data_IF_740789638726
#
_entry.id   IF_740789638726
#
_cell.length_a   1.000
_cell.length_b   1.000
_cell.length_c   1.000
_cell.angle_alpha   90.00
_cell.angle_beta   90.00
_cell.angle_gamma   90.00
#
_symmetry.space_group_name_H-M   'P 1'
#
loop_
_entity.id
_entity.type
_entity.pdbx_description
1 polymer ?
#
# COMPACT_ATOMS: atom_id res chain seq x y z
N UNK A 1 8.11 17.43 1.72
CA UNK A 1 9.01 18.01 2.63
C UNK A 1 11.00 17.32 2.10
N UNK A 2 10.50 16.35 0.81
CA UNK A 2 11.75 15.61 0.31
C UNK A 2 12.14 14.12 1.11
N UNK A 3 11.32 13.77 2.12
CA UNK A 3 11.46 12.75 2.95
C UNK A 3 11.17 11.25 2.42
N UNK A 4 11.69 10.47 2.58
CA UNK A 4 11.59 9.11 1.53
C UNK A 4 11.00 8.63 2.97
N UNK A 5 10.00 7.51 2.99
CA UNK A 5 9.43 6.64 3.41
C UNK A 5 9.32 5.43 3.47
N UNK A 6 9.64 4.46 4.32
CA UNK A 6 9.51 3.03 3.40
C UNK A 6 9.14 1.87 5.07
N UNK A 7 8.57 0.86 4.91
CA UNK A 7 8.01 0.07 5.83
C UNK A 7 8.59 -1.77 5.50
N UNK A 8 8.66 -2.27 6.37
CA UNK A 8 8.55 -3.77 6.27
C UNK A 8 7.63 -4.56 6.50
N UNK A 9 7.26 -5.14 5.36
CA UNK A 9 6.12 -6.78 4.96
C UNK A 9 5.47 -6.62 6.25
N UNK A 10 6.06 -7.02 7.42
CA UNK A 10 5.54 -8.16 8.16
C UNK A 10 5.31 -6.59 9.59
N UNK A 11 4.43 -6.26 9.75
CA UNK A 11 4.68 -5.80 10.87
C UNK A 11 5.31 -6.16 12.40
N UNK A 12 5.75 -7.67 12.34
CA UNK A 12 6.22 -7.89 13.64
C UNK A 12 5.57 -8.71 14.54
N UNK A 13 6.11 -9.79 15.15
CA UNK A 13 5.16 -10.51 16.17
C UNK A 13 4.74 -10.29 17.45
N UNK A 14 4.54 -8.80 17.60
CA UNK A 14 4.97 -7.95 18.93
C UNK A 14 4.46 -6.86 18.77
N UNK A 15 4.64 -6.33 17.18
CA UNK A 15 4.21 -4.89 17.02
C UNK A 15 2.59 -4.94 16.80
N UNK A 16 2.31 -3.37 17.12
CA UNK A 16 0.59 -2.73 17.16
C UNK A 16 0.54 -3.00 15.48
N UNK A 17 1.92 -2.86 14.80
CA UNK A 17 1.60 -1.49 13.45
C UNK A 17 2.67 -1.95 12.63
N UNK A 18 3.27 -1.84 11.32
CA UNK A 18 4.20 -2.22 10.54
C UNK A 18 4.70 -0.57 10.83
N UNK A 19 6.04 -1.16 11.38
CA UNK A 19 6.96 0.34 11.70
C UNK A 19 7.17 1.09 10.22
N UNK A 20 6.86 2.60 10.40
CA UNK A 20 7.47 3.58 9.29
C UNK A 20 8.76 4.44 9.64
N UNK A 21 9.70 4.08 8.57
CA UNK A 21 10.58 4.38 8.66
C UNK A 21 10.73 6.09 8.09
N UNK A 22 11.41 7.05 8.12
CA UNK A 22 11.14 8.15 7.46
C UNK A 22 12.80 8.63 7.67
N UNK A 23 13.12 8.79 6.09
CA UNK A 23 15.00 9.74 6.26
C UNK A 23 14.34 10.54 5.32
N UNK A 24 15.55 11.76 6.52
CA UNK A 24 15.04 13.35 6.08
C UNK A 24 16.84 13.68 6.56
N UNK A 25 16.80 14.66 5.81
CA UNK A 25 18.40 15.55 6.06
C UNK A 25 18.86 14.78 6.45
N UNK A 26 19.55 13.32 6.09
CA UNK A 26 20.42 12.56 6.17
C UNK A 26 20.33 11.62 7.24
N UNK A 27 19.71 11.49 8.13
CA UNK A 27 19.18 10.52 9.00
C UNK A 27 17.58 9.86 8.88
N UNK A 28 17.49 8.28 9.63
CA UNK A 28 16.58 7.73 9.49
C UNK A 28 16.19 7.87 11.17
N UNK A 29 15.11 8.01 10.95
CA UNK A 29 14.16 7.76 12.21
C UNK A 29 12.91 6.99 11.84
N UNK A 30 11.98 6.68 13.23
CA UNK A 30 10.91 5.71 13.20
C UNK A 30 10.17 6.69 13.84
N UNK A 31 9.39 7.59 13.41
CA UNK A 31 8.31 8.21 14.07
C UNK A 31 6.99 7.93 14.10
N UNK A 32 6.89 7.36 13.27
CA UNK A 32 5.35 6.21 13.40
C UNK A 32 5.47 4.95 13.28
N UNK A 33 4.22 4.73 13.48
CA UNK A 33 3.79 3.38 12.48
C UNK A 33 2.04 3.09 12.32
N UNK A 34 1.73 2.22 10.94
CA UNK A 34 0.66 2.08 10.36
C UNK A 34 -0.09 1.16 11.32
N UNK A 35 -1.41 1.36 11.84
CA UNK A 35 -2.24 0.09 11.87
C UNK A 35 -2.16 -1.15 11.47
N UNK A 36 -1.87 -2.25 11.83
CA UNK A 36 -1.61 -3.52 11.43
C UNK A 36 -3.15 -4.37 11.70
N UNK A 37 -3.46 -4.55 10.52
CA UNK A 37 -5.34 -5.33 10.52
C UNK A 37 -4.90 -6.58 10.22
N UNK A 38 -5.50 -7.98 11.20
CA UNK A 38 -5.23 -9.50 10.85
C UNK A 38 -4.28 -9.78 10.20
N UNK A 39 -4.48 -10.35 8.73
CA UNK A 39 -2.79 -10.88 8.32
C UNK A 39 -2.98 -10.22 7.21
N UNK A 40 -3.36 -9.21 6.82
CA UNK A 40 -2.95 -7.74 5.88
C UNK A 40 -1.43 -7.86 5.74
N UNK A 41 -0.51 -7.69 4.79
CA UNK A 41 0.48 -7.47 4.77
C UNK A 41 0.80 -6.39 3.95
N UNK A 42 1.77 -5.47 3.65
CA UNK A 42 1.90 -4.37 3.34
C UNK A 42 3.24 -4.19 2.42
N UNK A 43 3.14 -4.29 1.04
CA UNK A 43 4.01 -4.80 -0.07
C UNK A 43 4.41 -3.52 -0.79
N UNK A 44 3.32 -2.14 -0.90
CA UNK A 44 3.32 -1.10 -1.79
C UNK A 44 3.10 -0.18 -1.51
N UNK A 45 3.84 1.28 -1.10
CA UNK A 45 3.21 2.62 -0.83
C UNK A 45 3.62 3.60 -1.82
N UNK A 46 2.96 4.65 -1.89
CA UNK A 46 2.98 6.04 -2.78
C UNK A 46 2.34 7.11 -1.98
N UNK A 47 3.09 8.34 -2.39
CA UNK A 47 2.55 9.28 -2.07
C UNK A 47 1.87 9.92 -3.10
N UNK A 48 0.55 10.45 -3.41
CA UNK A 48 -0.34 10.77 -4.50
C UNK A 48 -0.36 12.40 -4.33
N UNK A 49 -0.21 12.78 -5.64
CA UNK A 49 -0.99 14.33 -6.18
C UNK A 49 -1.74 15.21 -5.08
N UNK A 50 -2.53 14.55 -3.84
CA UNK A 50 -3.23 15.42 -2.79
C UNK A 50 -2.92 15.24 -1.54
N UNK A 51 -1.19 14.57 -1.35
CA UNK A 51 -0.24 14.73 -0.57
C UNK A 51 -0.88 14.00 0.52
N UNK A 52 -1.68 12.71 -0.01
CA UNK A 52 -2.26 11.52 0.90
C UNK A 52 -1.39 10.50 0.69
N UNK A 53 -0.70 9.43 1.98
CA UNK A 53 -0.16 8.58 1.40
C UNK A 53 -1.37 7.25 1.17
N UNK A 54 -0.72 6.34 0.25
CA UNK A 54 -1.88 5.06 -0.19
C UNK A 54 -0.79 3.85 0.23
N UNK A 55 -1.24 2.91 0.85
CA UNK A 55 -1.03 1.81 1.24
C UNK A 55 -1.53 0.54 0.29
N UNK A 56 -0.78 -0.25 -0.37
CA UNK A 56 -1.33 -1.28 -1.28
C UNK A 56 -1.10 -2.53 -0.44
N UNK A 57 -1.75 -2.93 0.35
CA UNK A 57 -1.72 -4.66 1.24
C UNK A 57 -2.22 -5.96 0.42
N UNK A 58 -1.92 -6.82 0.62
CA UNK A 58 -2.56 -8.32 0.46
C UNK A 58 -2.25 -9.10 1.16
N UNK A 59 -3.55 -10.05 1.30
CA UNK A 59 -3.75 -11.17 2.42
C UNK A 59 -3.30 -12.42 0.80
N UNK A 60 -2.47 -13.19 1.65
CA UNK A 60 -2.20 -14.67 0.70
C UNK A 60 -2.61 -15.75 1.88
N UNK A 61 -3.26 -16.59 0.76
CA UNK A 61 -3.90 -18.04 1.59
C UNK A 61 -3.65 -19.24 0.72
N UNK A 62 -2.37 -18.76 0.45
CA UNK A 62 -1.73 -20.48 0.01
C UNK A 62 -2.53 -20.46 -1.23
N UNK A 63 -3.18 -22.01 -1.65
CA UNK A 63 -3.73 -21.93 -3.03
C UNK A 63 -4.68 -21.51 -3.00
N UNK A 64 -5.12 -20.33 -2.26
CA UNK A 64 -6.92 -20.25 -2.52
C UNK A 64 -6.23 -18.69 -3.40
N UNK A 65 -5.04 -18.37 -2.65
CA UNK A 65 -5.12 -17.07 -3.63
C UNK A 65 -4.81 -15.63 -2.78
N UNK A 66 -5.16 -14.87 -3.05
CA UNK A 66 -4.70 -13.40 -2.63
C UNK A 66 -5.85 -12.82 -3.05
N UNK A 67 -6.07 -12.16 -1.70
CA UNK A 67 -7.04 -10.40 -1.51
C UNK A 67 -5.63 -9.54 -1.88
N UNK A 68 -6.43 -8.28 -2.52
CA UNK A 68 -5.58 -7.05 -2.41
C UNK A 68 -6.59 -5.70 -1.84
N UNK A 69 -6.17 -5.13 -1.03
CA UNK A 69 -6.85 -3.69 -0.37
C UNK A 69 -5.81 -2.70 -0.67
N UNK A 70 -6.01 -1.70 -0.82
CA UNK A 70 -5.31 0.04 -0.59
C UNK A 70 -6.11 0.89 0.39
N UNK A 71 -5.17 0.85 0.92
CA UNK A 71 -6.10 2.55 2.19
C UNK A 71 -5.22 3.26 1.93
N UNK A 72 -6.04 4.71 2.02
CA UNK A 72 -5.69 5.81 2.14
C UNK A 72 -5.50 6.50 3.64
N UNK A 73 -4.35 7.42 3.93
CA UNK A 73 -4.44 8.11 4.90
C UNK A 73 -3.74 9.42 4.60
N UNK A 74 -4.33 10.40 5.63
CA UNK A 74 -3.74 11.72 5.80
C UNK A 74 -2.40 11.66 7.17
N UNK A 75 -1.04 12.27 6.39
CA UNK A 75 -0.09 12.49 6.84
C UNK A 75 0.27 13.37 8.10
N UNK A 76 0.25 14.01 9.09
CA UNK A 76 0.27 14.66 9.87
C UNK A 76 1.37 14.67 10.91
N UNK A 77 1.93 15.66 11.44
CA UNK A 77 3.01 15.64 12.77
C UNK A 77 2.90 14.52 13.74
N UNK A 78 1.93 13.97 14.03
CA UNK A 78 1.22 12.76 14.93
C UNK A 78 1.78 11.47 14.21
N UNK A 79 1.49 11.41 13.37
CA UNK A 79 1.35 10.20 12.35
C UNK A 79 0.35 9.97 11.26
N UNK A 80 0.25 9.19 10.97
CA UNK A 80 -0.59 8.93 10.17
C UNK A 80 -2.16 8.74 10.34
N UNK A 81 -3.37 9.21 9.76
CA UNK A 81 -4.63 9.36 10.80
C UNK A 81 -5.39 9.34 9.44
N UNK A 82 -7.03 9.52 9.52
CA UNK A 82 -8.00 9.27 8.55
C UNK A 82 -7.97 8.51 7.77
N UNK A 83 -7.85 7.30 8.54
CA UNK A 83 -7.68 5.82 7.56
C UNK A 83 -9.48 5.75 6.67
N UNK A 84 -9.29 5.73 5.30
CA UNK A 84 -9.86 5.14 4.34
C UNK A 84 -9.56 3.87 3.42
N UNK A 85 -10.56 3.04 3.29
CA UNK A 85 -10.57 2.18 2.68
C UNK A 85 -10.88 1.93 1.44
N UNK A 86 -9.93 2.35 0.28
CA UNK A 86 -10.45 2.59 -1.01
C UNK A 86 -10.77 1.33 -2.09
N UNK A 87 -10.19 0.33 -2.36
CA UNK A 87 -10.23 -0.68 -3.01
C UNK A 87 -10.02 -2.05 -1.60
N UNK A 88 -10.77 -2.86 -1.87
CA UNK A 88 -10.66 -4.12 -1.27
C UNK A 88 -11.26 -5.45 -2.54
N UNK A 89 -10.42 -6.22 -2.76
CA UNK A 89 -10.95 -7.35 -4.17
C UNK A 89 -11.41 -8.37 -3.44
N UNK A 90 -12.34 -9.16 -4.37
CA UNK A 90 -12.24 -10.65 -4.09
C UNK A 90 -11.44 -11.40 -3.92
N UNK A 91 -11.00 -12.34 -3.42
CA UNK A 91 -10.17 -13.21 -3.30
C UNK A 91 -9.87 -14.05 -5.06
N UNK A 92 -7.99 -13.90 -5.33
CA UNK A 92 -8.11 -13.73 -6.86
C UNK A 92 -8.63 -13.06 -8.00
N UNK A 93 -9.51 -11.98 -7.85
CA UNK A 93 -9.69 -10.95 -8.36
C UNK A 93 -8.11 -10.57 -9.22
N UNK A 94 -7.25 -10.28 -8.56
CA UNK A 94 -5.83 -9.97 -9.13
C UNK A 94 -5.00 -11.27 -8.53
N UNK A 95 -3.70 -11.27 -8.88
CA UNK A 95 -2.94 -11.94 -8.47
C UNK A 95 -1.84 -10.81 -7.47
N UNK A 96 -0.71 -11.74 -7.20
CA UNK A 96 0.44 -10.88 -6.21
C UNK A 96 0.87 -9.87 -6.71
N UNK A 97 -0.11 -8.87 -5.95
CA UNK A 97 -0.28 -7.44 -6.54
C UNK A 97 0.93 -6.67 -5.12
N UNK A 98 1.88 -6.44 -5.99
CA UNK A 98 3.39 -5.78 -5.46
C UNK A 98 4.04 -3.91 -5.13
N UNK A 99 2.99 -3.79 -6.09
CA UNK A 99 3.50 -2.47 -6.65
C UNK A 99 2.27 -1.62 -7.02
N UNK A 100 2.53 -0.32 -6.55
CA UNK A 100 1.52 0.73 -6.61
C UNK A 100 2.31 2.37 -6.65
N UNK A 101 1.51 2.73 -7.92
CA UNK A 101 1.92 4.47 -8.14
C UNK A 101 0.38 5.14 -7.77
N UNK A 102 0.56 6.35 -7.61
CA UNK A 102 -0.64 6.86 -6.96
C UNK A 102 -0.38 8.42 -7.86
N UNK A 103 -1.30 8.61 -9.00
CA UNK A 103 -1.26 9.88 -10.07
C UNK A 103 -2.05 10.31 -9.97
N UNK A 104 -2.57 11.59 -10.93
CA UNK A 104 -3.85 12.86 -10.87
C UNK A 104 -3.74 12.36 -12.77
N UNK A 105 -4.83 12.11 -12.85
CA UNK A 105 -5.42 11.59 -14.44
C UNK A 105 -5.72 13.73 -15.13
N UNK A 106 -5.68 13.30 -16.78
CA UNK A 106 -6.24 14.44 -17.33
C UNK A 106 -7.92 14.92 -16.89
N UNK A 107 -9.07 14.11 -15.65
CA UNK A 107 -9.97 15.01 -15.64
C UNK A 107 -10.28 15.04 -14.15
N UNK A 108 -8.33 15.30 -13.53
CA UNK A 108 -8.03 15.56 -12.19
C UNK A 108 -8.53 14.37 -11.06
N UNK A 109 -9.08 13.12 -11.39
CA UNK A 109 -9.17 12.53 -10.78
C UNK A 109 -7.94 11.28 -10.00
N UNK A 110 -7.71 10.93 -9.28
CA UNK A 110 -7.07 10.06 -8.40
C UNK A 110 -6.81 8.62 -9.18
N UNK A 111 -5.67 8.58 -9.56
CA UNK A 111 -5.96 6.90 -10.03
C UNK A 111 -4.43 6.31 -9.13
N UNK A 112 -5.17 4.66 -9.31
CA UNK A 112 -4.23 4.15 -8.40
C UNK A 112 -4.07 2.96 -9.68
N UNK A 113 -2.34 2.74 -10.25
CA UNK A 113 -1.74 1.93 -10.72
C UNK A 113 -1.10 1.07 -10.12
N UNK A 114 -1.55 -0.04 -10.26
CA UNK A 114 -1.10 -1.16 -9.59
C UNK A 114 -0.43 -2.31 -10.16
N UNK A 115 0.53 -3.16 -9.88
CA UNK A 115 1.63 -3.83 -10.72
C UNK A 115 1.61 -5.78 -9.68
N UNK A 116 1.08 -6.49 -10.49
CA UNK A 116 1.42 -7.98 -9.96
C UNK A 116 2.50 -8.50 -10.77
N UNK A 117 3.13 -9.09 -9.78
CA UNK A 117 4.47 -10.23 -10.00
C UNK A 117 4.24 -11.45 -10.08
N UNK A 118 4.67 -12.23 -11.37
CA UNK A 118 3.85 -13.63 -10.78
C UNK A 118 5.06 -14.33 -10.33
N UNK A 119 5.83 -13.98 -9.69
CA UNK A 119 7.30 -14.25 -9.10
C UNK A 119 7.63 -15.98 -9.52
N UNK A 120 7.82 -15.54 -10.85
CA UNK A 120 8.26 -16.80 -11.62
C UNK A 120 7.78 -18.30 -11.71
N UNK A 121 6.35 -18.21 -11.49
CA UNK A 121 5.45 -19.02 -11.22
C UNK A 121 4.78 -19.19 -12.19
N UNK A 122 4.56 -20.27 -13.17
CA UNK A 122 3.47 -20.82 -14.33
C UNK A 122 2.07 -20.52 -13.89
N UNK A 123 1.81 -20.83 -12.82
CA UNK A 123 0.25 -20.19 -12.39
C UNK A 123 -0.06 -19.09 -11.94
N UNK A 124 0.99 -18.18 -11.85
CA UNK A 124 0.45 -17.05 -11.08
C UNK A 124 0.66 -15.85 -12.72
N UNK A 125 -0.26 -14.69 -12.71
CA UNK A 125 -0.39 -13.42 -13.86
C UNK A 125 0.54 -12.12 -13.62
N UNK A 126 1.31 -11.57 -14.84
CA UNK A 126 1.58 -10.36 -14.80
C UNK A 126 0.45 -9.79 -15.24
N UNK A 127 0.10 -8.69 -14.42
CA UNK A 127 -0.85 -8.07 -14.45
C UNK A 127 -1.06 -6.58 -14.42
N UNK A 128 -1.31 -5.37 -14.90
CA UNK A 128 -1.38 -3.92 -14.19
C UNK A 128 -3.01 -3.24 -14.48
N UNK A 129 -3.20 -3.45 -13.13
CA UNK A 129 -4.89 -2.98 -12.85
C UNK A 129 -5.08 -1.22 -12.61
N UNK A 130 -5.98 -0.84 -13.03
CA UNK A 130 -5.80 0.41 -12.89
C UNK A 130 -7.23 1.22 -12.10
N UNK A 131 -7.35 1.40 -10.77
CA UNK A 131 -8.51 1.99 -10.09
C UNK A 131 -9.26 3.57 -10.31
N UNK A 132 -9.53 3.71 -10.28
CA UNK A 132 -10.41 5.36 -10.26
C UNK A 132 -10.67 5.54 -8.78
N UNK A 133 -9.92 6.24 -8.16
CA UNK A 133 -10.54 6.85 -6.90
C UNK A 133 -11.82 8.06 -6.83
N UNK A 134 -12.93 7.93 -6.57
CA UNK A 134 -14.14 8.49 -5.97
C UNK A 134 -14.11 9.46 -5.13
N UNK A 135 -14.37 10.13 -4.73
CA UNK A 135 -15.35 11.09 -3.49
C UNK A 135 -16.28 10.24 -3.22
#
# INVERSE_FOLDING_TARGET
>A
DGAIYTMPEKAGLLAAGFPVYRFREGAWEQPFALPHDGSWQAVGADFGPDGRFYLLERDFWGLVGFLSRVRRFDLTEAGFSGETLLVQTRVREHDNLEGISVWRDASGDIRLTLIADNNFRLFQRNEIAEYRVKD
#
